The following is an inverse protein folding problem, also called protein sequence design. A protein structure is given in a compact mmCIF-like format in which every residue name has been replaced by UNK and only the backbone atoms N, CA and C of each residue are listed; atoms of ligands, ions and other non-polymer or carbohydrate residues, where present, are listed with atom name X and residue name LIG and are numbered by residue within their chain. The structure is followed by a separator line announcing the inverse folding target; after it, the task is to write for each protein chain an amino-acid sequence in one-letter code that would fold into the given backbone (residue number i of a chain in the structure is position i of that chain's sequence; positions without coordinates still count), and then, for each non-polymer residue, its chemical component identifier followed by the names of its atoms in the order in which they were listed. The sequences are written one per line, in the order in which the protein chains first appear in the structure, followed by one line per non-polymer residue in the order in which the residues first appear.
data_IF_407315247916
#
_entry.id   IF_407315247916
#
_cell.length_a   1.000
_cell.length_b   1.000
_cell.length_c   1.000
_cell.angle_alpha   90.00
_cell.angle_beta   90.00
_cell.angle_gamma   90.00
#
_symmetry.space_group_name_H-M   'P 1'
#
loop_
_entity.id
_entity.type
_entity.pdbx_description
1 polymer ?
#
# COMPACT_ATOMS: atom_id res chain seq x y z
N UNK A 1 -22.02 2.94 -5.81
CA UNK A 1 -22.13 3.99 -4.75
C UNK A 1 -21.49 3.79 -4.04
N UNK A 2 -19.78 4.85 -3.94
CA UNK A 2 -18.99 4.22 -2.79
C UNK A 2 -19.55 4.89 -1.33
N UNK A 3 -19.46 3.95 -0.41
CA UNK A 3 -19.41 3.80 1.08
C UNK A 3 -19.11 5.08 1.75
N UNK A 4 -19.97 5.63 2.87
CA UNK A 4 -18.98 6.75 3.66
C UNK A 4 -18.08 6.82 4.35
N UNK A 5 -17.59 5.17 4.33
CA UNK A 5 -16.63 4.33 4.99
C UNK A 5 -15.54 5.31 3.97
N UNK A 6 -15.13 4.91 2.75
CA UNK A 6 -14.53 4.85 1.59
C UNK A 6 -14.04 6.10 1.43
N UNK A 7 -15.46 6.78 1.44
CA UNK A 7 -15.78 8.21 0.84
C UNK A 7 -14.52 9.53 2.48
N UNK A 8 -14.64 9.10 3.18
CA UNK A 8 -14.38 9.69 4.33
C UNK A 8 -12.43 9.43 4.35
N UNK A 9 -12.33 7.83 3.85
CA UNK A 9 -10.55 7.15 4.07
C UNK A 9 -10.06 8.27 2.48
N UNK A 10 -10.83 8.30 1.69
CA UNK A 10 -10.48 9.04 0.10
C UNK A 10 -9.99 10.21 0.63
N UNK A 11 -11.41 10.54 1.11
CA UNK A 11 -10.96 12.54 1.93
C UNK A 11 -9.58 12.61 2.58
N UNK A 12 -9.68 11.85 3.46
CA UNK A 12 -7.84 12.15 4.30
C UNK A 12 -7.11 11.34 3.37
N UNK A 13 -6.94 10.86 2.25
CA UNK A 13 -5.98 10.35 1.52
C UNK A 13 -5.50 11.87 0.36
N UNK A 14 -6.73 12.35 -0.26
CA UNK A 14 -6.26 13.38 -0.86
C UNK A 14 -5.86 14.72 -0.49
N UNK A 15 -6.47 14.83 1.13
CA UNK A 15 -6.04 15.87 1.73
C UNK A 15 -4.59 15.85 2.36
N UNK A 16 -3.85 14.71 2.44
CA UNK A 16 -2.32 14.20 2.97
C UNK A 16 -1.82 14.40 1.92
N UNK A 17 -2.29 14.10 0.26
CA UNK A 17 -1.28 14.15 -0.74
C UNK A 17 -1.19 15.88 -1.08
N UNK A 18 -2.57 16.68 -1.05
CA UNK A 18 -2.38 17.79 -1.00
C UNK A 18 -0.68 18.78 -0.35
N UNK A 19 -0.92 18.60 0.97
CA UNK A 19 0.06 18.98 1.77
C UNK A 19 1.44 18.48 1.20
N UNK A 20 1.89 17.04 0.87
CA UNK A 20 2.74 16.30 0.24
C UNK A 20 3.23 16.84 -1.02
N UNK A 21 2.17 16.95 -2.20
CA UNK A 21 2.47 17.88 -3.53
C UNK A 21 3.11 19.07 -2.82
N UNK A 22 2.46 20.08 -2.18
CA UNK A 22 2.89 21.48 -1.76
C UNK A 22 4.03 21.59 -1.39
N UNK A 23 4.60 20.71 -0.62
CA UNK A 23 5.81 20.39 0.40
C UNK A 23 7.02 19.89 -0.96
N UNK A 24 6.33 18.47 -1.92
CA UNK A 24 7.17 18.48 -2.59
C UNK A 24 7.65 19.04 -3.96
N UNK A 25 7.23 20.52 -4.07
CA UNK A 25 7.14 21.38 -4.77
C UNK A 25 8.11 22.30 -4.38
N UNK A 26 8.59 22.90 -3.01
CA UNK A 26 8.94 23.69 -2.27
C UNK A 26 10.16 23.14 -2.09
N UNK A 27 10.30 21.78 -1.40
CA UNK A 27 11.34 20.81 -1.19
C UNK A 27 11.85 20.78 0.11
N UNK A 28 12.19 19.79 0.47
CA UNK A 28 12.16 19.29 2.18
C UNK A 28 13.42 18.88 2.14
N UNK A 29 14.19 19.13 3.30
CA UNK A 29 15.06 17.98 4.01
C UNK A 29 14.43 17.07 4.24
N UNK A 30 15.30 15.82 4.06
CA UNK A 30 15.09 14.26 4.27
C UNK A 30 16.17 14.62 6.06
N UNK A 31 15.53 13.67 7.00
CA UNK A 31 16.49 13.24 8.29
C UNK A 31 16.36 11.18 8.30
N UNK A 32 16.90 11.46 9.19
CA UNK A 32 17.15 9.72 8.95
C UNK A 32 16.54 9.33 10.23
N UNK A 33 16.11 7.91 10.27
CA UNK A 33 15.23 7.52 11.56
C UNK A 33 16.62 6.01 11.70
N UNK A 34 16.04 5.98 13.47
CA UNK A 34 16.91 4.85 13.88
C UNK A 34 17.00 4.08 12.72
N UNK A 35 15.83 3.43 12.56
CA UNK A 35 16.50 2.02 11.00
C UNK A 35 17.01 2.38 9.92
N UNK A 36 17.71 3.59 9.91
CA UNK A 36 18.36 4.27 8.50
C UNK A 36 17.33 4.71 7.66
N UNK A 37 15.95 4.26 7.59
CA UNK A 37 15.28 4.86 6.86
C UNK A 37 15.02 6.60 6.54
N UNK A 38 15.09 7.14 5.36
CA UNK A 38 14.78 8.49 4.94
C UNK A 38 13.55 8.89 6.03
N UNK A 39 12.98 10.07 6.46
CA UNK A 39 11.70 11.14 6.78
C UNK A 39 11.91 12.23 6.65
N UNK A 40 10.67 12.98 6.19
CA UNK A 40 10.88 14.73 5.82
C UNK A 40 9.73 14.91 6.64
N UNK A 41 9.45 16.47 6.62
CA UNK A 41 8.29 17.01 7.04
C UNK A 41 7.17 16.61 6.50
N UNK A 42 7.22 15.94 5.15
CA UNK A 42 5.92 15.78 4.22
C UNK A 42 5.07 14.53 5.05
N UNK A 43 6.18 13.55 5.20
CA UNK A 43 5.46 12.40 6.42
C UNK A 43 4.42 12.96 7.42
N UNK A 44 5.55 13.37 8.08
CA UNK A 44 4.44 13.55 9.65
C UNK A 44 3.75 14.86 9.28
N UNK A 45 3.01 15.55 8.63
CA UNK A 45 2.58 16.58 8.42
C UNK A 45 1.25 15.64 7.51
N UNK A 46 1.49 14.83 6.72
CA UNK A 46 0.32 13.82 6.29
C UNK A 46 0.31 13.12 7.33
N UNK A 47 0.44 12.56 8.07
CA UNK A 47 0.26 11.78 9.07
C UNK A 47 -0.40 12.58 10.21
N UNK A 48 -0.22 13.85 10.19
CA UNK A 48 -1.41 14.43 11.03
C UNK A 48 -2.76 14.70 10.38
N UNK A 49 -2.87 15.06 9.13
CA UNK A 49 -3.92 15.16 8.31
C UNK A 49 -4.58 14.03 8.40
N UNK A 50 -4.34 12.96 8.02
CA UNK A 50 -5.19 11.91 7.73
C UNK A 50 -5.80 11.66 9.34
N UNK A 51 -4.78 11.29 11.04
CA UNK A 51 -4.90 11.55 11.90
C UNK A 51 -6.01 12.03 12.13
N UNK A 52 -6.34 13.39 12.46
CA UNK A 52 -7.34 14.54 12.15
C UNK A 52 -8.52 13.97 11.67
N UNK A 53 -8.70 13.96 10.53
CA UNK A 53 -10.03 13.31 9.34
C UNK A 53 -10.41 12.35 10.06
N UNK A 54 -9.98 10.73 10.14
CA UNK A 54 -10.15 9.64 10.72
C UNK A 54 -11.24 9.96 11.99
N UNK A 55 -10.23 10.23 13.12
CA UNK A 55 -10.36 10.40 14.17
C UNK A 55 -11.53 11.53 14.24
N UNK A 56 -12.17 12.63 13.62
CA UNK A 56 -13.79 13.09 13.50
C UNK A 56 -14.49 12.30 13.29
N UNK A 57 -14.30 11.25 12.72
CA UNK A 57 -15.64 10.46 11.89
C UNK A 57 -16.01 9.36 12.68
N UNK A 58 -14.48 8.47 13.21
CA UNK A 58 -14.44 7.06 13.64
C UNK A 58 -13.74 7.49 14.79
N UNK A 59 -14.36 7.80 15.81
CA UNK A 59 -13.80 8.30 17.31
C UNK A 59 -13.50 6.84 18.18
N UNK A 60 -14.20 5.79 17.61
CA UNK A 60 -13.70 4.57 18.47
C UNK A 60 -12.94 3.46 17.79
N UNK A 61 -12.39 3.88 16.71
CA UNK A 61 -11.59 3.11 15.79
C UNK A 61 -9.75 3.26 15.66
N UNK A 62 -8.75 2.77 16.47
CA UNK A 62 -7.67 3.22 16.63
C UNK A 62 -7.16 3.30 16.00
N UNK A 63 -5.87 4.13 15.39
CA UNK A 63 -5.43 4.34 14.18
C UNK A 63 -3.96 3.96 14.46
N UNK A 64 -3.12 2.72 13.51
CA UNK A 64 -2.05 2.29 13.56
C UNK A 64 -1.28 2.73 12.29
N UNK A 65 -0.34 4.13 12.85
CA UNK A 65 0.48 5.14 11.84
C UNK A 65 1.64 4.80 11.76
N UNK A 66 2.52 5.28 10.81
CA UNK A 66 4.20 4.59 10.35
C UNK A 66 4.92 5.60 11.19
N UNK A 67 4.53 6.44 11.86
CA UNK A 67 5.52 7.75 12.35
C UNK A 67 5.24 7.40 13.57
N UNK A 68 4.31 7.51 13.63
CA UNK A 68 3.52 7.31 15.40
C UNK A 68 3.84 5.74 16.11
N UNK A 69 4.05 5.08 15.29
CA UNK A 69 4.61 3.62 15.67
C UNK A 69 6.32 3.92 15.86
N UNK A 70 7.19 4.17 14.68
CA UNK A 70 8.07 4.85 15.21
C UNK A 70 8.64 5.37 16.27
N UNK A 71 7.79 6.20 16.49
CA UNK A 71 7.83 6.83 17.58
C UNK A 71 7.55 6.35 18.79
N UNK A 72 7.37 4.93 18.99
CA UNK A 72 6.69 4.24 20.15
C UNK A 72 5.47 4.69 20.41
N UNK A 73 4.72 5.33 19.72
CA UNK A 73 3.29 5.60 20.07
C UNK A 73 2.31 4.74 19.41
N UNK A 74 2.02 3.42 19.87
CA UNK A 74 1.55 2.60 19.47
C UNK A 74 0.04 2.37 20.16
N UNK A 75 -1.12 2.48 19.57
CA UNK A 75 -2.41 2.65 19.89
C UNK A 75 -2.77 1.12 20.67
N UNK A 76 -3.78 0.87 21.46
CA UNK A 76 -4.23 -0.20 21.87
C UNK A 76 -5.36 -0.74 20.76
N UNK A 77 -5.14 -2.10 20.14
CA UNK A 77 -5.07 -2.41 18.82
C UNK A 77 -6.14 -2.87 19.33
N UNK A 78 -7.71 -2.87 18.87
CA UNK A 78 -8.64 -4.22 18.72
C UNK A 78 -8.76 -5.06 17.21
N UNK A 79 -9.84 -5.30 17.24
CA UNK A 79 -10.47 -6.31 16.18
C UNK A 79 -10.47 -5.43 15.29
N UNK A 80 -10.75 -4.31 15.18
CA UNK A 80 -10.75 -3.13 14.18
C UNK A 80 -9.87 -2.25 14.31
N UNK A 81 -8.82 -1.41 13.59
CA UNK A 81 -8.30 -0.58 13.22
C UNK A 81 -7.83 0.33 12.15
N UNK A 82 -7.28 1.42 12.00
CA UNK A 82 -6.84 1.66 11.09
C UNK A 82 -5.40 1.34 10.88
N UNK A 83 -4.98 1.30 9.53
CA UNK A 83 -3.40 1.10 9.35
C UNK A 83 -2.64 2.22 8.10
N UNK A 84 -1.90 2.70 8.43
CA UNK A 84 -1.98 4.12 7.70
C UNK A 84 -0.41 4.04 7.52
N UNK A 85 0.20 4.47 6.18
CA UNK A 85 0.87 4.77 5.82
C UNK A 85 0.97 6.15 4.52
N UNK A 86 1.98 7.28 5.72
CA UNK A 86 1.02 8.65 5.24
C UNK A 86 2.20 9.18 3.99
N UNK A 87 3.23 8.42 3.93
CA UNK A 87 4.20 8.39 2.70
C UNK A 87 4.87 7.20 2.51
N UNK A 88 4.67 6.39 1.94
CA UNK A 88 4.87 5.16 1.08
C UNK A 88 6.11 5.68 0.28
N UNK A 89 7.41 5.11 0.23
CA UNK A 89 8.56 5.45 -0.91
C UNK A 89 9.12 6.57 -0.21
N UNK A 90 9.31 7.12 0.56
CA UNK A 90 10.18 8.48 0.58
C UNK A 90 11.53 8.54 0.28
N UNK A 91 12.14 7.73 -0.33
CA UNK A 91 13.08 7.52 -1.14
C UNK A 91 13.02 7.94 -2.47
N UNK A 92 11.95 8.00 -2.83
CA UNK A 92 11.55 8.00 -4.17
C UNK A 92 11.18 9.54 -3.97
N UNK A 93 10.37 10.11 -3.06
CA UNK A 93 9.94 11.44 -2.82
C UNK A 93 11.18 12.54 -2.84
N UNK A 94 12.14 11.74 -2.42
CA UNK A 94 13.58 12.87 -1.91
C UNK A 94 14.61 12.73 -3.05
N UNK A 95 14.49 11.69 -3.87
CA UNK A 95 15.00 11.14 -5.00
C UNK A 95 14.50 12.08 -6.63
N UNK A 96 12.68 12.56 -5.76
CA UNK A 96 12.31 13.41 -7.09
C UNK A 96 11.75 12.11 -8.40
N UNK A 97 11.34 10.83 -7.93
CA UNK A 97 11.56 10.39 -8.74
C UNK A 97 9.62 9.98 -9.76
N UNK A 98 8.99 10.47 -8.64
CA UNK A 98 7.47 10.62 -8.24
C UNK A 98 6.73 9.54 -8.09
N UNK A 99 7.80 8.30 -7.10
CA UNK A 99 7.16 7.19 -6.95
C UNK A 99 6.69 6.98 -5.26
N UNK A 100 5.86 7.74 -5.31
CA UNK A 100 5.76 7.47 -3.80
C UNK A 100 4.00 7.94 -3.25
N UNK A 101 3.07 6.92 -2.91
CA UNK A 101 1.80 7.19 -2.15
C UNK A 101 1.39 7.16 -0.74
N UNK A 102 0.09 7.79 -0.59
CA UNK A 102 -0.37 7.60 0.83
C UNK A 102 -1.25 6.54 0.30
N UNK A 103 -1.03 5.67 1.77
CA UNK A 103 -1.79 4.70 2.14
C UNK A 103 -2.54 4.59 3.54
N UNK A 104 -4.11 4.16 3.14
CA UNK A 104 -5.13 4.21 3.68
C UNK A 104 -5.96 2.66 4.22
N UNK A 105 -5.66 1.47 5.23
CA UNK A 105 -6.43 0.51 5.35
C UNK A 105 -7.31 0.19 6.29
N UNK A 106 -8.13 -0.31 6.30
CA UNK A 106 -9.37 -0.38 7.59
C UNK A 106 -8.78 -2.34 7.79
N UNK A 107 -8.56 -2.62 8.42
CA UNK A 107 -8.26 -3.76 9.37
C UNK A 107 -9.25 -4.48 10.00
N UNK A 108 -9.84 -5.42 10.04
CA UNK A 108 -11.06 -5.98 10.65
C UNK A 108 -10.71 -7.48 10.85
N UNK A 109 -10.59 -7.91 12.42
CA UNK A 109 -10.25 -9.41 12.36
C UNK A 109 -8.97 -9.89 11.92
N UNK A 110 -8.04 -9.03 11.66
CA UNK A 110 -6.73 -9.15 11.16
C UNK A 110 -6.91 -9.60 9.83
N UNK A 111 -8.09 -8.89 8.81
CA UNK A 111 -8.37 -8.74 7.42
C UNK A 111 -8.10 -7.32 7.15
N UNK A 112 -7.43 -7.22 5.67
CA UNK A 112 -7.54 -5.68 5.22
C UNK A 112 -8.93 -5.61 4.21
N UNK A 113 -10.35 -5.00 4.74
CA UNK A 113 -11.25 -4.82 4.68
C UNK A 113 -11.83 -3.83 3.10
N UNK A 114 -10.77 -2.78 3.57
CA UNK A 114 -10.80 -1.48 2.71
C UNK A 114 -9.45 -0.92 2.42
N UNK A 115 -9.49 -0.27 1.08
CA UNK A 115 -8.04 0.36 1.29
C UNK A 115 -7.94 1.50 0.04
N UNK A 116 -7.63 2.63 0.52
CA UNK A 116 -7.92 3.47 -0.13
C UNK A 116 -5.45 3.97 -0.36
N UNK A 117 -5.45 3.96 -1.28
CA UNK A 117 -3.99 4.32 -2.19
C UNK A 117 -4.18 5.77 -3.28
N UNK A 118 -3.57 6.57 -2.44
CA UNK A 118 -3.49 7.61 -3.51
C UNK A 118 -1.67 8.11 -4.16
N UNK A 119 -0.87 8.56 -4.94
CA UNK A 119 -0.51 8.65 -5.59
C UNK A 119 -0.38 10.13 -6.34
N UNK A 120 0.22 10.61 -5.06
CA UNK A 120 -0.18 12.47 -5.38
C UNK A 120 0.71 13.07 -6.61
N UNK A 121 1.94 12.46 -7.37
CA UNK A 121 2.62 13.06 -8.54
C UNK A 121 1.76 12.37 -10.56
N UNK A 122 1.25 11.47 -10.21
CA UNK A 122 0.71 11.13 -10.98
C UNK A 122 -0.55 11.48 -10.77
N UNK A 123 -1.12 11.80 -9.52
CA UNK A 123 -3.11 12.38 -9.18
C UNK A 123 -3.54 11.14 -9.74
N UNK A 124 -3.02 9.75 -9.42
CA UNK A 124 -3.97 8.51 -9.68
C UNK A 124 -4.37 7.62 -7.72
N UNK A 125 -5.54 7.91 -7.81
CA UNK A 125 -6.35 7.32 -6.50
C UNK A 125 -6.85 5.54 -7.30
N UNK A 126 -6.58 4.96 -6.08
CA UNK A 126 -7.24 3.46 -6.39
C UNK A 126 -7.97 3.57 -4.74
N UNK A 127 -8.66 2.75 -5.11
CA UNK A 127 -9.49 1.95 -3.45
C UNK A 127 -10.35 1.35 -3.91
N UNK A 128 -10.40 0.78 -2.83
CA UNK A 128 -11.75 -0.59 -2.83
C UNK A 128 -11.76 -1.41 -1.07
N UNK A 129 -13.05 -1.73 -1.55
CA UNK A 129 -13.50 -2.53 -0.19
C UNK A 129 -14.39 -3.98 -0.38
N UNK A 130 -14.65 -4.84 0.50
CA UNK A 130 -14.94 -6.85 0.40
C UNK A 130 -16.52 -5.86 0.00
N UNK A 131 -16.81 -6.46 -0.84
CA UNK A 131 -17.89 -6.55 -1.20
C UNK A 131 -18.75 -5.34 -2.17
N UNK A 132 -17.53 -4.53 -2.17
CA UNK A 132 -18.01 -3.12 -3.07
C UNK A 132 -17.51 -3.03 -4.20
N UNK A 133 -15.94 -3.79 -4.62
CA UNK A 133 -15.28 -3.54 -5.35
C UNK A 133 -13.86 -3.01 -5.72
N UNK A 134 -13.07 -2.74 -6.59
CA UNK A 134 -12.24 -1.58 -6.52
C UNK A 134 -12.40 -0.81 -7.91
N UNK A 135 -11.53 0.39 -7.62
CA UNK A 135 -11.60 1.65 -8.92
C UNK A 135 -10.31 1.99 -8.76
N UNK A 136 -9.99 2.65 -9.53
CA UNK A 136 -9.07 3.91 -10.29
C UNK A 136 -9.89 5.52 -10.76
N UNK A 137 -9.44 6.24 -10.34
CA UNK A 137 -9.60 7.61 -10.83
C UNK A 137 -8.28 8.30 -11.30
N UNK A 138 -8.67 9.29 -12.33
CA UNK A 138 -7.67 10.05 -12.10
C UNK A 138 -7.82 11.04 -12.44
N UNK A 139 -7.14 12.38 -11.65
CA UNK A 139 -7.76 13.51 -10.80
C UNK A 139 -8.55 14.30 -12.03
N UNK A 140 -9.58 14.92 -11.26
CA UNK A 140 -11.33 14.84 -11.51
C UNK A 140 -11.60 14.10 -12.92
N UNK A 141 -11.17 13.01 -12.85
CA UNK A 141 -11.96 12.19 -13.85
C UNK A 141 -12.45 10.99 -12.75
N UNK A 142 -14.35 10.53 -13.51
CA UNK A 142 -14.91 9.85 -12.75
C UNK A 142 -14.27 8.19 -13.08
N UNK A 143 -14.64 7.50 -11.17
CA UNK A 143 -13.84 6.46 -10.98
C UNK A 143 -14.35 5.32 -11.89
N UNK A 144 -13.60 4.94 -12.39
CA UNK A 144 -13.59 3.71 -12.98
C UNK A 144 -13.34 2.04 -11.91
N UNK A 145 -14.34 1.55 -12.82
CA UNK A 145 -14.31 0.20 -11.87
C UNK A 145 -12.67 -0.95 -11.96
N UNK A 146 -12.20 -1.09 -11.82
CA UNK A 146 -10.39 -2.22 -12.19
C UNK A 146 -10.92 -3.64 -11.65
N UNK A 147 -10.18 -5.04 -12.76
CA UNK A 147 -10.47 -5.80 -11.93
C UNK A 147 -8.95 -6.41 -12.16
N UNK A 148 -8.59 -7.56 -11.89
CA UNK A 148 -7.78 -8.61 -12.02
C UNK A 148 -7.84 -8.95 -13.40
N UNK A 149 -7.05 -8.99 -14.25
CA UNK A 149 -7.41 -10.07 -15.52
C UNK A 149 -6.64 -12.05 -15.65
N UNK A 150 -7.58 -12.31 -15.93
CA UNK A 150 -7.35 -14.06 -15.88
C UNK A 150 -5.58 -14.55 -16.23
N UNK A 151 -5.12 -15.34 -15.22
CA UNK A 151 -3.90 -15.60 -15.11
C UNK A 151 -3.51 -16.23 -16.27
N UNK A 152 -2.60 -15.72 -17.73
CA UNK A 152 -2.01 -16.35 -18.63
C UNK A 152 -1.41 -17.77 -18.56
N UNK A 153 -1.90 -18.15 -19.45
CA UNK A 153 -1.03 -20.01 -19.31
C UNK A 153 0.43 -19.95 -19.24
N UNK A 154 0.97 -18.80 -19.75
CA UNK A 154 2.76 -18.69 -19.72
C UNK A 154 2.59 -17.14 -19.89
N UNK A 155 3.84 -17.07 -19.68
CA UNK A 155 4.14 -15.64 -19.49
C UNK A 155 4.22 -14.10 -18.92
N UNK A 156 4.13 -14.72 -17.19
CA UNK A 156 3.57 -13.92 -16.28
C UNK A 156 4.15 -12.45 -16.54
N UNK A 157 3.73 -11.53 -16.26
CA UNK A 157 4.19 -9.98 -16.11
C UNK A 157 4.39 -10.14 -14.78
N UNK A 158 5.56 -9.57 -14.35
CA UNK A 158 5.72 -9.46 -12.57
C UNK A 158 5.51 -8.19 -12.53
N UNK A 159 5.51 -7.50 -11.18
CA UNK A 159 5.86 -6.16 -10.99
C UNK A 159 7.28 -5.96 -9.98
N UNK A 160 7.61 -5.34 -10.03
CA UNK A 160 9.25 -4.80 -9.59
C UNK A 160 9.22 -3.93 -9.10
N UNK A 161 10.28 -3.17 -7.83
CA UNK A 161 10.64 -2.19 -8.17
C UNK A 161 12.45 -2.06 -9.06
N UNK A 162 12.23 -0.96 -9.73
CA UNK A 162 13.15 -0.55 -10.84
C UNK A 162 14.81 -0.97 -9.84
N UNK A 163 14.98 -0.77 -9.17
CA UNK A 163 16.12 -0.64 -8.14
C UNK A 163 16.84 -1.52 -7.27
N UNK A 164 15.79 -2.72 -7.06
CA UNK A 164 16.18 -4.13 -6.18
C UNK A 164 15.55 -5.13 -6.48
N UNK A 165 16.77 -5.46 -7.10
CA UNK A 165 16.76 -6.92 -7.59
C UNK A 165 17.64 -8.13 -6.31
N UNK A 166 16.72 -8.40 -5.32
CA UNK A 166 17.69 -9.14 -3.79
C UNK A 166 18.42 -10.26 -4.66
N UNK A 167 19.89 -10.78 -4.10
CA UNK A 167 20.29 -12.14 -4.75
C UNK A 167 18.99 -13.64 -4.88
N UNK A 168 19.17 -14.12 -6.18
CA UNK A 168 18.06 -15.17 -6.25
C UNK A 168 16.65 -14.67 -6.92
N UNK A 169 16.63 -13.41 -7.01
CA UNK A 169 15.56 -13.06 -7.91
C UNK A 169 15.15 -13.77 -9.47
N UNK A 170 15.93 -13.48 -9.88
CA UNK A 170 16.74 -14.83 -11.55
C UNK A 170 15.59 -15.46 -11.48
N UNK A 171 16.37 -16.84 -10.71
CA UNK A 171 15.93 -17.68 -10.30
C UNK A 171 14.19 -18.08 -10.30
N UNK A 172 13.96 -17.64 -9.05
CA UNK A 172 12.62 -17.09 -8.27
C UNK A 172 11.94 -17.14 -9.52
N UNK A 173 11.76 -16.01 -10.18
CA UNK A 173 10.85 -15.10 -11.43
C UNK A 173 10.99 -16.30 -12.24
N UNK A 174 12.25 -17.35 -13.12
CA UNK A 174 12.01 -18.16 -13.77
C UNK A 174 10.99 -19.32 -13.59
N UNK A 175 11.37 -20.29 -12.04
CA UNK A 175 10.46 -20.93 -10.97
C UNK A 175 8.58 -20.00 -11.49
N UNK A 176 8.93 -19.20 -11.30
CA UNK A 176 7.24 -18.47 -11.30
C UNK A 176 6.72 -18.51 -12.77
N UNK A 177 7.38 -18.66 -13.78
CA UNK A 177 7.40 -18.46 -14.97
C UNK A 177 7.30 -16.63 -15.87
N UNK A 178 7.60 -15.83 -14.46
CA UNK A 178 7.89 -14.35 -14.76
C UNK A 178 8.48 -14.43 -16.06
N UNK A 179 8.20 -13.53 -17.01
CA UNK A 179 8.49 -13.14 -18.50
C UNK A 179 8.82 -11.94 -18.73
N UNK A 180 8.23 -10.98 -18.06
CA UNK A 180 8.33 -9.68 -18.34
C UNK A 180 8.17 -9.11 -17.43
N UNK A 181 8.40 -7.97 -16.75
CA UNK A 181 8.49 -7.10 -15.90
C UNK A 181 7.89 -5.58 -16.06
N UNK A 182 7.28 -5.38 -15.07
CA UNK A 182 6.68 -3.97 -15.20
C UNK A 182 6.82 -3.27 -13.78
N UNK A 183 7.99 -2.29 -14.03
CA UNK A 183 8.74 -1.18 -13.08
C UNK A 183 7.33 -0.22 -12.53
N UNK A 184 7.62 -0.71 -11.22
CA UNK A 184 6.73 0.34 -10.34
C UNK A 184 7.03 0.66 -8.31
N UNK A 185 7.12 1.42 -8.26
CA UNK A 185 7.48 1.85 -7.00
C UNK A 185 6.33 1.77 -5.92
N UNK A 186 6.37 1.56 -4.75
CA UNK A 186 5.91 1.56 -3.37
C UNK A 186 4.35 1.04 -3.52
N UNK A 187 3.44 1.36 -2.86
CA UNK A 187 2.01 0.14 -3.05
C UNK A 187 1.20 0.43 -4.08
N UNK A 188 1.42 1.09 -4.88
CA UNK A 188 1.49 1.08 -6.69
C UNK A 188 1.55 -0.51 -7.33
N UNK A 189 2.63 -0.78 -6.76
CA UNK A 189 2.41 -2.37 -7.27
C UNK A 189 1.56 -3.50 -7.12
N UNK A 190 0.70 -3.33 -6.00
CA UNK A 190 -0.87 -3.44 -6.19
C UNK A 190 -1.75 -3.67 -6.76
N UNK A 191 -1.76 -2.07 -6.76
CA UNK A 191 -2.54 -1.25 -7.72
C UNK A 191 -2.41 -2.17 -9.38
N UNK A 192 -1.13 -2.10 -9.85
CA UNK A 192 -1.10 -2.94 -11.26
C UNK A 192 -1.37 -3.66 -11.27
N UNK A 193 -1.27 -4.72 -10.69
CA UNK A 193 -2.28 -6.16 -10.20
C UNK A 193 -3.69 -5.55 -10.56
N UNK A 194 -4.42 -4.95 -9.39
CA UNK A 194 -5.42 -4.77 -9.30
C UNK A 194 -6.26 -4.13 -10.68
N UNK A 195 -5.44 -3.36 -11.17
CA UNK A 195 -5.77 -3.36 -12.52
C UNK A 195 -5.88 -3.78 -13.87
N UNK A 196 -5.27 -5.34 -13.64
CA UNK A 196 -4.98 -6.31 -14.62
C UNK A 196 -3.88 -6.22 -15.55
N UNK A 197 -2.97 -4.94 -15.45
CA UNK A 197 -1.12 -4.71 -15.90
C UNK A 197 -0.60 -5.80 -15.62
N UNK A 198 -0.54 -6.65 -14.10
CA UNK A 198 0.56 -7.21 -14.02
C UNK A 198 -0.02 -8.89 -13.46
N UNK A 199 0.81 -9.67 -13.08
CA UNK A 199 -0.21 -10.81 -12.77
C UNK A 199 -0.01 -11.14 -11.31
N UNK A 200 1.67 -10.86 -11.21
CA UNK A 200 2.60 -11.62 -10.06
C UNK A 200 3.32 -10.53 -9.31
N UNK A 201 3.78 -10.11 -7.93
CA UNK A 201 4.30 -9.15 -7.30
C UNK A 201 4.48 -10.27 -6.05
N UNK A 202 5.97 -11.08 -6.41
CA UNK A 202 6.75 -11.91 -5.15
C UNK A 202 7.86 -10.58 -4.60
N UNK A 203 7.54 -11.01 -2.96
CA UNK A 203 8.06 -10.12 -1.90
C UNK A 203 8.99 -10.48 -1.08
N UNK A 204 10.06 -10.81 -1.25
CA UNK A 204 11.59 -11.32 -0.57
C UNK A 204 12.08 -10.36 0.02
N UNK A 205 11.68 -10.02 1.45
CA UNK A 205 12.15 -9.10 1.82
C UNK A 205 11.40 -8.02 2.78
N UNK A 206 11.56 -7.44 4.08
CA UNK A 206 11.21 -6.30 4.89
C UNK A 206 10.37 -5.60 4.20
N UNK A 207 9.14 -5.91 4.80
CA UNK A 207 8.13 -4.58 4.35
C UNK A 207 7.07 -4.37 6.27
N UNK A 208 6.40 -3.25 6.08
CA UNK A 208 5.45 -3.34 6.90
C UNK A 208 4.21 -3.24 6.59
N UNK A 209 3.03 -3.51 7.75
CA UNK A 209 2.00 -3.79 7.71
C UNK A 209 1.07 -2.48 7.04
N UNK A 210 1.50 -1.33 6.81
CA UNK A 210 0.89 -0.21 6.61
C UNK A 210 1.44 0.12 5.25
N UNK A 211 2.28 -0.71 4.76
CA UNK A 211 3.32 -1.03 3.29
C UNK A 211 2.16 -1.58 2.30
N UNK A 212 1.00 -2.78 2.71
CA UNK A 212 0.46 -3.69 2.20
C UNK A 212 -0.72 -3.84 2.22
N UNK A 213 -1.24 -3.13 3.70
CA UNK A 213 -2.96 -3.38 3.83
C UNK A 213 -3.77 -2.99 3.34
N UNK A 214 -3.64 -1.11 2.51
CA UNK A 214 -4.07 -1.01 1.29
C UNK A 214 -4.48 -1.51 0.30
N UNK A 215 -3.01 -1.89 -0.14
CA UNK A 215 -2.76 -2.68 -1.25
C UNK A 215 -3.47 -4.16 -1.62
N UNK A 216 -3.79 -4.99 -0.63
CA UNK A 216 -4.23 -5.81 -0.54
C UNK A 216 -5.54 -6.25 -0.42
N UNK A 217 -5.70 -4.74 0.37
CA UNK A 217 -7.64 -4.54 0.56
C UNK A 217 -8.24 -4.75 -0.95
N UNK A 218 -7.31 -3.48 -2.04
CA UNK A 218 -7.63 -2.97 -3.20
C UNK A 218 -7.68 -4.34 -4.05
N UNK A 219 -6.55 -5.13 -4.06
CA UNK A 219 -6.33 -5.93 -4.87
C UNK A 219 -7.65 -7.26 -5.08
N UNK A 220 -7.91 -7.74 -3.04
CA UNK A 220 -8.76 -8.40 -2.77
C UNK A 220 -9.93 -8.32 -3.61
N UNK A 221 -10.62 -6.76 -3.27
CA UNK A 221 -11.76 -6.30 -3.90
C UNK A 221 -11.64 -6.25 -5.27
N UNK A 222 -10.32 -6.64 -6.11
CA UNK A 222 -10.37 -6.36 -7.39
C UNK A 222 -10.53 -7.85 -8.14
N UNK A 223 -10.54 -8.66 -7.48
CA UNK A 223 -10.37 -10.18 -7.03
C UNK A 223 -8.95 -11.36 -7.15
N UNK A 224 -7.87 -10.34 -6.45
CA UNK A 224 -6.49 -10.87 -6.65
C UNK A 224 -6.46 -11.58 -5.13
N UNK A 225 -5.44 -12.07 -4.93
CA UNK A 225 -5.46 -12.14 -3.50
C UNK A 225 -3.47 -12.03 -2.72
N UNK A 226 -3.15 -12.27 -1.46
CA UNK A 226 -2.33 -11.72 -1.12
C UNK A 226 -1.77 -13.18 -0.53
N UNK A 227 -1.14 -13.80 -0.14
CA UNK A 227 -0.32 -14.80 0.02
C UNK A 227 0.83 -14.97 0.64
N UNK A 228 1.09 -15.32 2.35
CA UNK A 228 2.39 -15.70 2.75
C UNK A 228 3.26 -16.56 2.20
N UNK A 229 4.78 -16.36 2.00
CA UNK A 229 5.00 -17.54 1.66
C UNK A 229 6.07 -18.14 2.89
N UNK A 230 6.23 -19.31 2.88
CA UNK A 230 7.44 -20.13 3.50
C UNK A 230 8.38 -20.83 2.41
N UNK A 231 8.86 -20.34 2.54
CA UNK A 231 10.76 -20.72 1.21
C UNK A 231 9.54 -20.12 0.17
N UNK A 232 9.33 -21.27 -0.74
CA UNK A 232 8.80 -21.09 -1.86
C UNK A 232 7.44 -21.41 -1.87
N UNK A 233 7.00 -21.72 -0.79
CA UNK A 233 5.25 -22.58 -0.68
C UNK A 233 4.59 -21.61 -0.05
N UNK A 234 2.78 -21.01 -0.67
CA UNK A 234 2.14 -20.53 -0.06
C UNK A 234 1.67 -20.94 1.22
N UNK A 235 1.58 -20.50 2.48
CA UNK A 235 1.17 -21.15 3.91
C UNK A 235 0.20 -20.36 4.09
N UNK A 236 -0.80 -19.44 3.43
CA UNK A 236 -1.93 -19.07 4.21
C UNK A 236 -2.26 -17.04 3.15
N UNK A 237 -3.23 -16.49 3.68
CA UNK A 237 -3.17 -15.32 3.36
C UNK A 237 -2.79 -14.56 4.64
N UNK A 238 -1.90 -13.61 4.13
CA UNK A 238 -1.38 -12.30 4.47
C UNK A 238 -2.13 -11.63 5.64
N UNK A 239 -1.97 -11.57 7.04
CA UNK A 239 -2.47 -10.73 8.03
C UNK A 239 -2.08 -9.72 8.73
N UNK A 240 -3.09 -9.05 9.31
CA UNK A 240 -2.40 -7.61 10.04
C UNK A 240 -2.60 -7.86 11.50
N UNK A 241 -1.83 -6.65 12.59
CA UNK A 241 -1.76 -6.71 13.77
C UNK A 241 -1.23 -7.46 14.40
N UNK A 242 0.31 -7.84 13.97
CA UNK A 242 1.39 -8.47 14.52
C UNK A 242 2.20 -7.57 15.14
N UNK A 243 1.16 -7.22 16.32
CA UNK A 243 2.60 -6.46 17.30
C UNK A 243 3.74 -6.90 17.68
N UNK A 244 4.11 -8.91 17.81
CA UNK A 244 4.88 -9.46 18.65
C UNK A 244 5.99 -9.27 17.77
N UNK A 245 5.86 -8.95 16.78
CA UNK A 245 6.34 -8.86 15.18
C UNK A 245 7.20 -7.63 15.41
N UNK A 246 6.14 -6.57 15.37
CA UNK A 246 6.81 -4.72 15.47
C UNK A 246 6.26 -4.47 14.19
N UNK A 247 4.79 -5.34 13.74
CA UNK A 247 3.99 -4.79 12.64
C UNK A 247 5.06 -5.48 11.39
N UNK A 248 6.16 -6.24 11.19
CA UNK A 248 6.94 -6.77 10.07
C UNK A 248 5.95 -7.67 9.51
N UNK A 249 6.17 -7.52 7.87
CA UNK A 249 5.25 -8.79 7.40
C UNK A 249 6.57 -9.90 6.85
N UNK A 250 6.32 -10.91 7.64
CA UNK A 250 6.76 -12.05 6.45
C UNK A 250 7.01 -11.55 4.90
N UNK A 251 7.67 -12.81 4.30
CA UNK A 251 7.94 -12.12 2.52
C UNK A 251 6.47 -13.09 2.51
N UNK A 252 5.89 -12.44 0.90
CA UNK A 252 4.75 -12.66 0.64
C UNK A 252 4.86 -12.83 -0.84
N UNK A 253 3.63 -13.59 -1.75
CA UNK A 253 3.53 -13.09 -3.06
C UNK A 253 1.84 -12.90 -3.38
N UNK A 254 1.91 -11.76 -3.98
CA UNK A 254 0.30 -11.18 -4.61
C UNK A 254 -0.23 -11.50 -5.81
N UNK A 255 -0.60 -11.88 -6.36
CA UNK A 255 -1.54 -12.84 -7.18
C UNK A 255 -2.55 -11.43 -8.32
N UNK A 256 -2.34 -11.46 -8.99
CA UNK A 256 -3.60 -10.87 -9.72
C UNK A 256 -4.96 -11.89 -10.27
N UNK A 257 -5.18 -13.05 -11.68
CA UNK A 257 -5.95 -13.87 -11.43
C UNK A 257 -5.56 -15.60 -10.81
#
# INVERSE_FOLDING_TARGET
MTSPLLRIMIDAALAAGEEIERIYAEGCAAEEKLDGSPVTIADRHAELIILERLARDFTDIPVLAEEEACAGRIPELGARFFCVDPLDGTKGFVARTGEFTVNIALIENEEAIAGVIYAPDPRLLYYGARGEGAFRAEHKVEAEPIRVRPRPATGLIGVGSRNHAAPGTEERNARLGIKDYLPSGSSLKFCRLAEGAADVYPRHGRTMEWDTAAGQAILEAAGGRVMVLDGDAEAGPLRYGKIEDGFANPNFIAWGG
#
